data_IF_206453924093
#
_entry.id   IF_206453924093
#
_cell.length_a   1.000
_cell.length_b   1.000
_cell.length_c   1.000
_cell.angle_alpha   90.00
_cell.angle_beta   90.00
_cell.angle_gamma   90.00
#
_symmetry.space_group_name_H-M   'P 1'
#
loop_
_entity.id
_entity.type
_entity.pdbx_description
1 polymer ?
#
# COMPACT_ATOMS: atom_id res chain seq x y z
N UNK A 1 4.20 -29.81 11.40
CA UNK A 1 4.05 -28.34 10.79
C UNK A 1 4.10 -28.01 9.50
N UNK A 2 5.52 -28.54 8.54
CA UNK A 2 5.15 -28.43 6.94
C UNK A 2 4.17 -28.89 6.23
N UNK A 3 4.05 -30.25 6.68
CA UNK A 3 3.36 -30.65 5.43
C UNK A 3 1.70 -30.22 6.11
N UNK A 4 1.46 -29.45 7.36
CA UNK A 4 -0.02 -29.18 7.75
C UNK A 4 0.25 -27.64 6.56
N UNK A 5 1.22 -26.90 7.00
CA UNK A 5 1.36 -25.89 6.05
C UNK A 5 1.15 -25.50 4.83
N UNK A 6 1.62 -26.91 3.85
CA UNK A 6 1.38 -26.93 2.65
C UNK A 6 -0.07 -27.13 2.30
N UNK A 7 -0.65 -28.04 3.51
CA UNK A 7 -1.84 -28.61 3.13
C UNK A 7 -2.99 -26.87 3.52
N UNK A 8 -2.55 -26.14 4.37
CA UNK A 8 -3.08 -24.92 4.32
C UNK A 8 -2.84 -23.75 3.09
N UNK A 9 -1.81 -23.70 2.76
CA UNK A 9 -1.63 -23.22 1.72
C UNK A 9 -2.54 -23.78 0.06
N UNK A 10 -2.16 -24.85 -0.10
CA UNK A 10 -3.18 -25.64 -0.83
C UNK A 10 -4.97 -25.05 -0.76
N UNK A 11 -5.19 -25.26 0.22
CA UNK A 11 -6.84 -25.00 0.69
C UNK A 11 -6.89 -23.49 0.10
N UNK A 12 -5.62 -22.74 0.53
CA UNK A 12 -6.26 -21.18 0.55
C UNK A 12 -6.09 -20.54 -1.43
N UNK A 13 -4.56 -21.70 -1.76
CA UNK A 13 -5.02 -20.95 -3.44
C UNK A 13 -6.19 -21.46 -4.07
N UNK A 14 -6.75 -22.69 -3.48
CA UNK A 14 -8.14 -23.33 -4.37
C UNK A 14 -9.04 -22.62 -3.99
N UNK A 15 -9.36 -22.21 -2.73
CA UNK A 15 -10.51 -22.04 -2.21
C UNK A 15 -10.44 -20.18 -2.74
N UNK A 16 -9.56 -19.26 -2.89
CA UNK A 16 -9.50 -17.95 -3.24
C UNK A 16 -8.80 -17.51 -4.90
N UNK A 17 -8.63 -18.63 -5.07
CA UNK A 17 -8.17 -18.53 -6.99
C UNK A 17 -7.28 -17.63 -6.72
N UNK A 18 -6.12 -17.91 -5.95
CA UNK A 18 -5.05 -17.42 -5.85
C UNK A 18 -4.09 -17.11 -6.97
N UNK A 19 -3.33 -16.39 -7.60
CA UNK A 19 -2.84 -16.62 -9.36
C UNK A 19 -1.24 -16.16 -8.59
N UNK A 20 -0.60 -15.64 -7.61
CA UNK A 20 0.55 -14.87 -7.14
C UNK A 20 0.66 -14.86 -5.57
N UNK A 21 1.87 -15.49 -5.51
CA UNK A 21 2.27 -15.36 -4.05
C UNK A 21 3.69 -14.52 -3.65
N UNK A 22 3.77 -13.70 -2.52
CA UNK A 22 4.51 -12.53 -2.37
C UNK A 22 5.15 -13.44 -0.98
N UNK A 23 6.46 -12.92 -1.59
CA UNK A 23 7.39 -14.05 0.01
C UNK A 23 8.32 -12.58 0.24
N UNK A 24 8.39 -11.79 1.47
CA UNK A 24 9.03 -10.48 1.72
C UNK A 24 10.71 -11.81 1.41
N UNK A 25 11.35 -10.25 1.41
CA UNK A 25 12.98 -10.96 1.31
C UNK A 25 13.82 -10.80 2.18
N UNK A 26 13.70 -10.91 3.65
CA UNK A 26 14.12 -11.26 4.96
C UNK A 26 14.80 -12.39 4.93
N UNK A 27 14.89 -12.78 6.35
CA UNK A 27 16.72 -14.11 6.78
C UNK A 27 15.55 -15.17 5.67
N UNK A 28 14.42 -15.53 5.90
CA UNK A 28 13.98 -17.05 5.94
C UNK A 28 13.32 -16.65 4.36
N UNK A 29 13.59 -15.94 3.56
CA UNK A 29 13.10 -15.69 2.06
C UNK A 29 13.41 -16.74 1.08
N UNK A 30 14.30 -17.57 1.18
CA UNK A 30 14.90 -18.47 0.72
C UNK A 30 14.37 -19.41 0.47
N UNK A 31 14.48 -20.08 1.95
CA UNK A 31 13.71 -21.45 2.40
C UNK A 31 12.20 -21.36 2.29
N UNK A 32 11.36 -20.28 2.37
CA UNK A 32 10.21 -20.15 2.02
C UNK A 32 9.88 -20.31 0.62
N UNK A 33 10.46 -19.68 -0.33
CA UNK A 33 10.69 -19.76 -1.73
C UNK A 33 10.47 -21.43 -2.37
N UNK A 34 11.53 -21.81 -1.67
CA UNK A 34 11.86 -23.27 -2.12
C UNK A 34 10.47 -23.70 -1.39
N UNK A 35 10.06 -23.31 -0.35
CA UNK A 35 8.92 -24.57 0.33
C UNK A 35 7.66 -24.43 -0.59
N UNK A 36 7.55 -22.92 -1.21
CA UNK A 36 6.34 -22.54 -2.07
C UNK A 36 6.60 -23.18 -3.16
N UNK A 37 7.50 -23.14 -3.78
CA UNK A 37 7.71 -23.68 -5.67
C UNK A 37 7.99 -25.11 -5.36
N UNK A 38 8.26 -25.48 -4.15
CA UNK A 38 8.35 -27.15 -4.31
C UNK A 38 6.87 -27.82 -4.29
N UNK A 39 5.53 -26.83 -3.64
CA UNK A 39 4.19 -27.43 -3.27
C UNK A 39 3.80 -27.49 -4.91
N UNK A 40 2.71 -28.72 -5.17
CA UNK A 40 1.91 -29.02 -6.42
C UNK A 40 0.68 -28.16 -5.64
N UNK A 41 0.26 -27.17 -6.64
CA UNK A 41 -1.54 -26.65 -6.58
C UNK A 41 -2.13 -26.57 -7.78
N UNK A 42 -3.27 -27.03 -7.70
CA UNK A 42 -4.35 -27.12 -8.70
C UNK A 42 -3.93 -26.27 -10.08
N UNK A 43 -3.31 -24.95 -10.17
CA UNK A 43 -2.80 -23.83 -11.01
C UNK A 43 -1.61 -23.57 -11.21
N UNK A 44 -1.13 -23.08 -12.18
CA UNK A 44 -0.32 -22.16 -12.42
C UNK A 44 -0.32 -21.14 -11.14
N UNK A 45 0.82 -21.24 -10.59
CA UNK A 45 0.94 -19.86 -9.37
C UNK A 45 2.99 -19.22 -9.45
N UNK A 46 2.37 -18.08 -9.28
CA UNK A 46 3.14 -17.05 -9.78
C UNK A 46 4.13 -16.63 -8.11
N UNK A 47 5.40 -16.61 -7.78
CA UNK A 47 5.71 -16.51 -6.92
C UNK A 47 6.97 -15.11 -6.90
N UNK A 48 6.86 -14.75 -6.31
CA UNK A 48 7.59 -13.01 -6.40
C UNK A 48 8.13 -12.78 -4.90
N UNK A 49 9.79 -12.63 -5.17
CA UNK A 49 10.24 -12.00 -3.61
C UNK A 49 10.03 -10.75 -3.55
N UNK A 50 9.53 -9.94 -2.79
CA UNK A 50 9.23 -8.14 -2.55
C UNK A 50 10.10 -8.17 -1.24
N UNK A 51 10.52 -6.75 -1.37
CA UNK A 51 11.06 -6.17 -0.23
C UNK A 51 9.65 -5.69 0.93
N UNK A 52 10.67 -6.23 2.02
CA UNK A 52 10.10 -5.85 3.05
C UNK A 52 10.45 -5.11 4.21
N UNK A 53 11.38 -4.07 3.47
CA UNK A 53 11.66 -3.01 3.86
C UNK A 53 10.97 -1.91 4.73
N UNK A 54 10.50 -1.84 5.73
CA UNK A 54 9.94 -1.32 7.22
C UNK A 54 8.32 -1.74 7.14
N UNK A 55 8.32 -2.81 6.95
CA UNK A 55 7.18 -3.73 6.79
C UNK A 55 6.80 -3.91 8.36
N UNK A 56 7.89 -4.32 9.01
CA UNK A 56 7.41 -4.21 10.57
C UNK A 56 6.81 -3.26 11.06
N UNK A 57 7.72 -1.79 10.61
CA UNK A 57 7.61 -0.48 11.72
C UNK A 57 5.88 0.13 10.51
N UNK A 58 5.76 -0.58 9.69
CA UNK A 58 4.07 -0.51 9.04
C UNK A 58 3.34 -1.62 10.17
N UNK A 59 3.43 -2.72 10.47
CA UNK A 59 2.91 -3.42 11.44
C UNK A 59 2.10 -3.21 12.20
N UNK A 60 2.99 -2.14 12.79
CA UNK A 60 3.34 -1.41 14.48
C UNK A 60 2.26 -0.47 14.26
N UNK A 61 2.26 0.12 13.14
CA UNK A 61 1.71 2.03 13.27
C UNK A 61 0.57 1.91 13.41
N UNK A 62 -0.08 3.03 13.88
CA UNK A 62 -1.83 3.42 14.12
C UNK A 62 -2.55 3.12 13.06
N UNK A 63 -1.78 3.30 11.31
CA UNK A 63 -2.30 3.10 10.34
C UNK A 63 -2.40 1.63 9.87
N UNK A 64 -1.93 1.10 10.50
CA UNK A 64 -2.45 -0.73 9.89
C UNK A 64 -2.90 -1.17 11.20
N UNK A 65 -3.16 -0.90 12.62
CA UNK A 65 -4.33 -0.98 13.63
C UNK A 65 -5.54 -0.34 12.92
N UNK A 66 -5.85 0.83 12.29
CA UNK A 66 -6.95 1.63 12.29
C UNK A 66 -7.65 0.43 10.98
N UNK A 67 -6.65 -0.09 9.86
CA UNK A 67 -6.73 -1.15 8.39
C UNK A 67 -7.38 -2.59 9.05
N UNK A 68 -6.87 -2.95 10.44
CA UNK A 68 -6.88 -4.46 10.32
C UNK A 68 -6.70 -4.52 12.27
N UNK A 69 -7.52 -3.62 12.66
CA UNK A 69 -8.00 -4.36 13.92
C UNK A 69 -8.09 -5.50 15.23
N UNK A 70 -8.58 -6.46 14.19
CA UNK A 70 -8.58 -7.79 14.20
C UNK A 70 -7.60 -9.02 14.14
N UNK A 71 -6.23 -8.42 13.54
CA UNK A 71 -5.18 -8.92 13.22
C UNK A 71 -4.14 -8.38 14.24
N UNK A 72 -2.63 -9.52 14.30
CA UNK A 72 -1.39 -8.93 15.13
C UNK A 72 -1.01 -8.83 14.01
N UNK A 73 0.57 -8.34 14.46
CA UNK A 73 1.76 -7.36 13.79
C UNK A 73 1.80 -8.28 12.85
N UNK A 74 2.35 -9.64 12.57
CA UNK A 74 2.68 -10.79 11.88
C UNK A 74 1.62 -10.85 10.60
N UNK A 75 0.30 -10.67 10.50
CA UNK A 75 -0.86 -10.92 9.83
C UNK A 75 -0.61 -9.55 8.85
N UNK A 76 -0.43 -8.48 9.73
CA UNK A 76 -0.64 -6.89 9.13
C UNK A 76 0.98 -6.73 8.39
N UNK A 77 2.19 -7.95 8.61
CA UNK A 77 3.09 -7.16 7.96
C UNK A 77 3.08 -8.17 6.62
N UNK A 78 2.51 -9.35 6.80
CA UNK A 78 2.27 -9.92 5.84
C UNK A 78 1.14 -10.01 4.58
N UNK A 79 -0.05 -8.68 5.08
CA UNK A 79 -0.78 -8.28 4.45
C UNK A 79 -0.01 -7.12 3.36
N UNK A 80 1.03 -6.22 4.17
CA UNK A 80 1.76 -5.20 3.58
C UNK A 80 2.77 -5.60 2.47
N UNK A 81 3.02 -6.55 2.88
CA UNK A 81 4.31 -7.37 1.59
C UNK A 81 3.29 -7.47 0.27
N UNK A 82 2.19 -8.35 0.57
CA UNK A 82 1.80 -8.64 -0.39
C UNK A 82 1.22 -7.68 -1.15
N UNK A 83 0.75 -6.27 -0.71
CA UNK A 83 0.00 -5.37 -1.52
C UNK A 83 1.28 -4.72 -2.00
N UNK A 84 2.46 -4.49 -1.46
CA UNK A 84 3.65 -4.31 -2.05
C UNK A 84 3.86 -4.84 -3.84
N UNK A 85 3.50 -6.02 -4.01
CA UNK A 85 3.34 -7.00 -4.90
C UNK A 85 2.38 -5.84 -6.18
N UNK A 86 1.17 -5.60 -5.57
CA UNK A 86 -0.03 -4.83 -6.31
C UNK A 86 0.12 -3.23 -6.62
N UNK A 87 0.93 -2.54 -5.45
CA UNK A 87 0.51 -1.10 -5.64
C UNK A 87 1.81 -0.92 -4.61
N UNK A 88 3.42 -0.77 -4.85
CA UNK A 88 4.69 -0.50 -4.13
C UNK A 88 4.47 1.02 -3.51
N UNK A 89 4.07 1.75 -4.34
CA UNK A 89 3.91 2.88 -4.07
C UNK A 89 2.85 3.79 -2.52
N UNK A 90 1.11 3.05 -2.71
CA UNK A 90 0.24 2.97 -1.70
C UNK A 90 0.79 2.21 -0.54
N UNK A 91 1.97 1.14 -0.08
CA UNK A 91 2.30 0.62 0.59
C UNK A 91 3.15 1.72 1.05
N UNK A 92 4.46 1.79 0.70
CA UNK A 92 5.26 2.66 1.15
C UNK A 92 5.09 3.99 1.44
N UNK A 93 4.02 4.77 1.32
CA UNK A 93 4.14 6.25 1.70
C UNK A 93 3.40 5.93 3.24
N UNK A 94 3.00 5.22 3.63
CA UNK A 94 2.14 4.56 5.13
C UNK A 94 3.46 4.53 6.09
N UNK A 95 4.84 4.22 5.51
CA UNK A 95 6.14 4.59 6.59
C UNK A 95 6.80 6.19 6.20
N UNK A 96 7.03 6.42 7.86
CA UNK A 96 7.36 7.18 7.42
C UNK A 96 8.89 7.16 6.81
N UNK A 97 9.36 7.80 5.51
CA UNK A 97 11.08 7.43 4.79
C UNK A 97 12.07 7.41 6.22
N UNK A 98 12.11 8.58 7.12
CA UNK A 98 12.86 8.45 7.99
C UNK A 98 13.19 7.00 8.72
N UNK A 99 12.34 6.75 8.96
CA UNK A 99 12.22 5.01 9.81
C UNK A 99 12.52 4.04 8.50
N UNK A 100 12.46 4.39 7.93
CA UNK A 100 13.50 3.18 6.59
C UNK A 100 14.86 3.82 6.61
N UNK A 101 15.30 4.74 6.60
CA UNK A 101 16.69 5.30 6.84
C UNK A 101 16.78 5.91 4.88
N UNK A 102 17.31 6.96 5.17
CA UNK A 102 17.34 7.57 3.76
C UNK A 102 18.70 8.30 3.70
N UNK A 103 19.78 8.14 4.62
CA UNK A 103 21.39 8.26 4.50
C UNK A 103 22.14 8.04 5.57
N UNK A 104 23.72 8.20 5.53
CA UNK A 104 24.49 7.97 6.41
C UNK A 104 24.25 8.92 7.60
N UNK A 105 23.89 9.99 7.08
CA UNK A 105 24.03 11.49 7.84
C UNK A 105 22.87 11.96 8.60
N UNK A 106 21.97 11.24 8.35
CA UNK A 106 20.57 11.84 8.33
C UNK A 106 19.91 12.28 9.74
N UNK A 107 20.96 12.01 11.03
CA UNK A 107 20.99 12.32 12.22
C UNK A 107 21.72 13.34 12.10
N UNK A 108 22.62 13.96 11.63
CA UNK A 108 23.40 15.42 11.13
C UNK A 108 22.84 16.45 10.97
N UNK A 109 22.17 16.45 10.46
CA UNK A 109 21.47 17.34 9.59
C UNK A 109 19.78 18.25 10.07
N UNK A 110 19.32 19.17 9.55
CA UNK A 110 18.19 19.63 10.65
C UNK A 110 17.06 18.46 10.13
N UNK A 111 16.58 18.45 11.49
CA UNK A 111 15.25 17.58 11.27
C UNK A 111 14.02 17.79 10.50
N UNK A 112 13.97 18.81 11.03
CA UNK A 112 12.69 19.58 10.40
C UNK A 112 12.38 20.15 8.89
N UNK A 113 13.99 20.67 8.60
CA UNK A 113 14.20 20.87 7.12
C UNK A 113 14.50 18.94 6.30
N UNK A 114 14.84 18.47 6.80
CA UNK A 114 14.87 16.76 6.66
C UNK A 114 13.33 16.17 6.47
N UNK A 115 12.81 16.25 7.27
CA UNK A 115 11.07 15.81 7.02
C UNK A 115 10.52 16.76 6.08
N UNK A 116 10.57 18.41 5.79
CA UNK A 116 9.83 18.76 4.50
C UNK A 116 10.11 18.49 3.52
N UNK A 117 11.78 18.39 3.41
CA UNK A 117 12.17 18.05 2.30
C UNK A 117 11.51 15.88 1.86
N UNK A 118 11.70 15.60 3.00
CA UNK A 118 10.91 14.24 2.14
C UNK A 118 9.63 14.16 2.08
N UNK A 119 9.07 15.03 3.00
CA UNK A 119 7.18 15.24 2.48
C UNK A 119 7.32 15.41 1.47
N UNK A 120 7.94 16.63 0.70
CA UNK A 120 8.34 17.18 -0.83
C UNK A 120 8.28 15.96 -1.44
N UNK A 121 9.23 14.99 -1.23
CA UNK A 121 9.92 14.19 -2.15
C UNK A 121 8.71 13.28 -2.49
N UNK A 122 7.82 12.52 -1.39
CA UNK A 122 6.92 11.55 -1.95
C UNK A 122 5.87 12.09 -2.25
N UNK A 123 5.34 13.50 -1.63
CA UNK A 123 4.30 13.96 -2.96
C UNK A 123 4.87 14.22 -4.51
N UNK A 124 5.74 14.41 -4.84
CA UNK A 124 6.32 15.00 -5.76
C UNK A 124 6.55 13.35 -6.60
N UNK A 125 6.68 12.61 -6.06
CA UNK A 125 6.61 11.01 -6.53
C UNK A 125 5.11 10.66 -6.68
N UNK A 126 4.28 10.78 -5.80
CA UNK A 126 2.96 9.97 -6.03
C UNK A 126 2.25 11.27 -7.24
N UNK A 127 2.27 12.33 -7.20
CA UNK A 127 1.76 12.93 -8.43
C UNK A 127 2.64 12.70 -9.63
N UNK A 128 3.95 12.43 -9.36
CA UNK A 128 4.43 12.10 -11.20
C UNK A 128 4.12 10.43 -11.48
N UNK A 129 3.68 9.71 -10.66
CA UNK A 129 3.06 8.40 -10.90
C UNK A 129 1.73 8.55 -11.25
N UNK A 130 1.27 8.94 -10.64
CA UNK A 130 -0.47 9.34 -10.44
C UNK A 130 -0.97 8.04 -9.37
N UNK A 131 -2.29 8.49 -9.22
CA UNK A 131 -2.98 7.50 -8.58
C UNK A 131 -4.14 6.98 -8.61
N UNK A 132 -4.61 5.48 -8.71
CA UNK A 132 -6.40 5.39 -8.94
C UNK A 132 -7.20 5.21 -8.00
N UNK A 133 -8.03 6.08 -8.51
CA UNK A 133 -8.97 6.79 -7.99
C UNK A 133 -10.10 5.44 -6.97
N UNK A 134 -9.82 4.26 -7.48
CA UNK A 134 -10.69 3.43 -7.37
C UNK A 134 -10.32 2.90 -6.36
N UNK A 135 -8.89 2.67 -6.15
CA UNK A 135 -8.07 1.46 -5.34
C UNK A 135 -7.72 2.13 -4.20
N UNK A 136 -6.84 3.50 -4.50
CA UNK A 136 -6.02 4.27 -3.27
C UNK A 136 -7.08 4.42 -2.03
N UNK A 137 -6.19 4.29 -1.36
CA UNK A 137 -6.41 4.70 0.38
C UNK A 137 -6.64 6.32 0.57
N UNK A 138 -7.30 6.56 1.51
CA UNK A 138 -7.27 7.74 2.13
C UNK A 138 -5.87 8.48 2.50
N UNK A 139 -5.28 7.59 2.96
CA UNK A 139 -3.20 8.14 3.20
C UNK A 139 -3.31 8.38 1.78
N UNK A 140 -3.05 7.77 0.83
CA UNK A 140 -2.33 7.85 -0.32
C UNK A 140 -3.03 9.04 -1.41
N UNK A 141 -4.12 9.15 -1.11
CA UNK A 141 -4.86 9.95 -1.50
C UNK A 141 -4.79 11.51 -0.83
N UNK A 142 -4.20 12.06 -0.07
CA UNK A 142 -3.80 13.29 0.82
C UNK A 142 -2.63 13.63 -0.05
N UNK A 143 -1.68 12.72 -0.58
CA UNK A 143 -0.54 13.41 -1.16
C UNK A 143 -0.94 14.02 -2.64
N UNK A 144 -2.29 13.50 -2.95
CA UNK A 144 -2.51 14.46 -4.30
C UNK A 144 -2.60 15.82 -4.35
N UNK A 145 -1.92 16.41 -5.26
CA UNK A 145 -2.37 18.01 -5.31
C UNK A 145 -3.33 18.60 -5.13
N UNK A 146 -3.83 19.37 -4.17
CA UNK A 146 -5.27 19.42 -3.96
C UNK A 146 -6.50 18.91 -2.94
N UNK A 147 -5.68 18.12 -2.91
CA UNK A 147 -6.54 17.11 -1.86
C UNK A 147 -5.81 16.88 -0.70
N UNK A 148 -6.55 17.71 0.41
CA UNK A 148 -6.79 17.55 1.82
C UNK A 148 -6.80 16.47 2.57
N UNK A 149 -6.75 15.97 4.12
CA UNK A 149 -6.82 14.80 4.52
C UNK A 149 -8.58 14.58 4.67
N UNK A 150 -9.38 15.56 4.61
CA UNK A 150 -10.83 16.03 4.42
C UNK A 150 -11.25 15.46 3.14
N UNK A 151 -11.20 16.18 2.21
CA UNK A 151 -11.60 15.29 0.68
C UNK A 151 -10.64 14.39 0.33
N UNK A 152 -9.66 14.03 0.82
CA UNK A 152 -8.68 12.28 0.60
C UNK A 152 -9.95 11.04 1.27
N UNK A 153 -10.61 11.38 2.58
CA UNK A 153 -11.43 10.96 3.10
C UNK A 153 -13.10 10.85 2.55
N UNK A 154 -13.69 12.16 1.94
CA UNK A 154 -14.60 11.76 1.41
C UNK A 154 -14.73 11.14 -0.05
N UNK A 155 -13.71 11.32 -1.04
CA UNK A 155 -13.21 10.03 -1.74
C UNK A 155 -13.87 9.07 -1.40
N UNK A 156 -13.02 8.18 -0.37
CA UNK A 156 -13.03 6.93 0.09
C UNK A 156 -14.85 6.94 0.25
N UNK A 157 -15.04 7.30 1.23
CA UNK A 157 -16.74 7.16 1.47
C UNK A 157 -17.59 7.35 0.74
N UNK A 158 -17.46 7.98 -0.39
CA UNK A 158 -18.28 8.47 -1.27
C UNK A 158 -18.16 7.46 -2.57
N UNK A 159 -17.15 6.46 -2.55
CA UNK A 159 -16.33 5.43 -3.47
C UNK A 159 -17.26 4.15 -2.68
N UNK A 160 -17.47 3.88 -1.09
CA UNK A 160 -18.06 2.99 -0.71
C UNK A 160 -19.60 3.31 -0.82
N UNK A 161 -19.95 4.17 -0.77
CA UNK A 161 -21.71 4.53 -0.70
C UNK A 161 -22.28 4.34 -2.16
N UNK A 162 -21.34 5.05 -3.30
CA UNK A 162 -21.76 5.14 -4.77
C UNK A 162 -21.57 3.80 -5.87
N UNK A 163 -20.20 3.40 -5.08
CA UNK A 163 -19.44 2.15 -6.05
C UNK A 163 -18.25 3.17 -6.72
N UNK A 164 -17.94 2.40 -7.61
CA UNK A 164 -16.27 2.91 -8.17
C UNK A 164 -16.80 4.32 -9.10
N UNK A 165 -15.88 5.07 -9.31
CA UNK A 165 -15.30 6.23 -9.91
C UNK A 165 -15.52 5.82 -11.55
N UNK A 166 -16.43 6.07 -12.52
CA UNK A 166 -16.55 5.53 -14.10
C UNK A 166 -15.46 6.58 -14.78
N UNK A 167 -15.70 8.11 -14.08
CA UNK A 167 -14.67 9.12 -14.67
C UNK A 167 -14.65 10.16 -13.85
N UNK A 168 -13.24 10.36 -14.13
CA UNK A 168 -12.60 11.81 -13.42
C UNK A 168 -13.47 13.00 -13.00
N UNK A 169 -14.64 13.07 -13.86
CA UNK A 169 -15.97 14.37 -13.91
C UNK A 169 -16.81 13.85 -12.26
N UNK A 170 -17.22 12.91 -11.97
CA UNK A 170 -17.50 12.07 -10.79
C UNK A 170 -17.14 12.92 -9.35
N UNK A 171 -16.07 12.98 -9.34
CA UNK A 171 -15.70 13.73 -8.38
C UNK A 171 -16.39 15.05 -7.97
N UNK A 172 -16.56 16.13 -8.68
CA UNK A 172 -17.76 17.08 -8.44
C UNK A 172 -18.45 16.47 -7.72
N UNK A 173 -19.00 14.96 -7.84
CA UNK A 173 -20.10 14.87 -6.72
C UNK A 173 -19.88 14.70 -5.47
N UNK A 174 -18.38 14.50 -5.59
CA UNK A 174 -17.93 14.15 -3.85
C UNK A 174 -18.19 15.80 -3.09
N UNK A 175 -18.54 15.67 -1.70
CA UNK A 175 -18.83 16.24 -0.56
C UNK A 175 -17.85 17.33 -0.63
N UNK A 176 -17.96 18.66 -0.78
CA UNK A 176 -16.53 19.55 -0.42
C UNK A 176 -15.42 19.27 -1.78
N UNK A 177 -15.50 18.76 -2.72
CA UNK A 177 -14.69 19.01 -3.77
C UNK A 177 -14.97 20.56 -4.91
N UNK A 178 -14.64 21.44 -4.57
CA UNK A 178 -14.80 22.46 -5.46
C UNK A 178 -14.11 22.59 -6.72
N UNK A 179 -14.48 23.42 -7.91
CA UNK A 179 -13.65 23.41 -9.26
C UNK A 179 -12.22 23.98 -8.84
N UNK A 180 -11.81 24.55 -7.81
CA UNK A 180 -10.40 24.29 -7.60
C UNK A 180 -9.55 23.26 -7.27
N UNK A 181 -10.23 22.29 -6.30
CA UNK A 181 -9.40 21.33 -5.82
C UNK A 181 -9.48 20.07 -7.09
N UNK A 182 -10.52 20.38 -7.96
CA UNK A 182 -10.81 19.29 -8.95
C UNK A 182 -9.93 19.99 -10.27
N UNK A 183 -9.33 21.02 -10.49
CA UNK A 183 -8.34 21.75 -11.30
C UNK A 183 -6.72 20.69 -10.77
N UNK A 184 -6.81 21.09 -9.51
CA UNK A 184 -5.51 20.68 -9.34
C UNK A 184 -5.60 19.32 -8.76
N UNK A 185 -6.21 18.49 -8.96
CA UNK A 185 -6.34 17.34 -8.20
C UNK A 185 -6.17 16.03 -10.19
N UNK A 186 -7.30 16.53 -10.43
CA UNK A 186 -7.67 15.93 -11.33
C UNK A 186 -6.97 14.93 -12.50
N UNK A 187 -5.82 15.67 -12.81
CA UNK A 187 -4.86 15.58 -13.65
C UNK A 187 -3.82 14.26 -12.75
N UNK A 188 -3.88 13.91 -11.67
CA UNK A 188 -2.87 12.77 -11.22
C UNK A 188 -3.54 11.86 -11.25
N UNK A 189 -5.01 11.60 -11.08
CA UNK A 189 -5.81 10.86 -10.75
C UNK A 189 -6.13 9.89 -11.55
N UNK A 190 -6.13 8.47 -11.97
CA UNK A 190 -6.55 6.97 -13.01
C UNK A 190 -7.66 6.91 -12.47
N UNK A 191 -8.65 6.38 -13.33
CA UNK A 191 -9.54 5.73 -13.34
C UNK A 191 -9.14 4.35 -13.31
#
# INVERSE_FOLDING_TARGET
>A
KKKEAAAKLRKMVEAYQIEAIAIGNGTASRETEYFVTTQQFDRPLQVFVVSEQGASIYSASKIARDEFPEYDVTVRGAVSIGRRLMDPLAELVKIDPKSIGVGQYQHDVDQSKLKKALDQTVENCVNLVGVNLNTASSHLLTYISGLGPQLAQNIVNYRAENGAFGSRKELMKVPRMGAKAFEQCAGFLRI
#
